data_IF_373228913073
#
_entry.id   IF_373228913073
#
_cell.length_a   1.000
_cell.length_b   1.000
_cell.length_c   1.000
_cell.angle_alpha   90.00
_cell.angle_beta   90.00
_cell.angle_gamma   90.00
#
_symmetry.space_group_name_H-M   'P 1'
#
loop_
_entity.id
_entity.type
_entity.pdbx_description
1 polymer ?
#
# COMPACT_ATOMS: atom_id res chain seq x y z
N UNK A 1 23.67 38.04 15.75
CA UNK A 1 23.70 37.00 16.20
C UNK A 1 22.99 36.34 16.67
N UNK A 2 22.50 36.74 18.08
CA UNK A 2 21.98 36.01 19.11
C UNK A 2 20.56 35.73 18.42
N UNK A 3 20.21 36.47 17.80
CA UNK A 3 18.54 36.26 17.08
C UNK A 3 18.39 35.04 15.77
N UNK A 4 19.81 34.94 15.36
CA UNK A 4 19.64 33.43 14.26
C UNK A 4 20.00 32.44 15.06
N UNK A 5 20.75 32.43 16.13
CA UNK A 5 20.71 31.29 17.43
C UNK A 5 19.42 31.20 17.72
N UNK A 6 18.37 31.92 17.83
CA UNK A 6 17.36 32.08 18.78
C UNK A 6 15.90 31.17 17.78
N UNK A 7 16.20 31.51 16.59
CA UNK A 7 15.80 30.94 15.07
C UNK A 7 16.22 29.80 15.20
N UNK A 8 17.23 29.48 15.23
CA UNK A 8 17.58 27.68 14.96
C UNK A 8 17.17 26.65 15.71
N UNK A 9 17.49 27.57 17.53
CA UNK A 9 16.48 27.07 18.64
C UNK A 9 15.58 26.49 18.55
N UNK A 10 14.58 27.52 17.98
CA UNK A 10 12.97 27.32 17.06
C UNK A 10 12.64 26.49 16.43
N UNK A 11 13.69 26.58 15.44
CA UNK A 11 13.56 25.33 14.04
C UNK A 11 13.70 24.29 14.58
N UNK A 12 14.99 23.67 15.60
CA UNK A 12 15.15 22.26 16.46
C UNK A 12 14.17 21.66 17.31
N UNK A 13 13.17 23.02 18.02
CA UNK A 13 12.36 22.39 18.38
C UNK A 13 11.12 22.21 18.02
N UNK A 14 10.51 22.86 17.12
CA UNK A 14 9.46 22.65 15.86
C UNK A 14 9.74 21.07 15.23
N UNK A 15 11.29 20.91 14.69
CA UNK A 15 11.76 19.82 14.15
C UNK A 15 11.46 18.17 14.95
N UNK A 16 11.70 18.37 16.15
CA UNK A 16 11.73 17.43 17.18
C UNK A 16 9.93 17.48 17.67
N UNK A 17 8.88 17.89 17.74
CA UNK A 17 8.20 17.77 18.04
C UNK A 17 7.03 16.96 17.23
N UNK A 18 7.55 18.00 15.49
CA UNK A 18 6.46 16.81 14.35
C UNK A 18 7.45 15.58 14.50
N UNK A 19 8.62 15.22 14.83
CA UNK A 19 9.16 13.88 14.83
C UNK A 19 8.15 12.99 16.17
N UNK A 20 7.65 13.77 17.13
CA UNK A 20 7.23 13.07 18.22
C UNK A 20 6.02 13.04 17.88
N UNK A 21 5.13 14.07 16.87
CA UNK A 21 3.69 13.55 16.50
C UNK A 21 3.67 12.40 15.66
N UNK A 22 4.58 12.28 14.51
CA UNK A 22 4.60 11.33 13.74
C UNK A 22 4.39 10.10 14.18
N UNK A 23 5.55 9.96 15.55
CA UNK A 23 6.01 8.79 15.91
C UNK A 23 4.64 8.51 17.04
N UNK A 24 4.20 9.10 17.57
CA UNK A 24 2.73 8.98 18.10
C UNK A 24 1.95 8.77 16.59
N UNK A 25 1.22 8.48 15.67
CA UNK A 25 0.96 8.22 14.73
C UNK A 25 1.06 7.28 14.06
N UNK A 26 2.23 6.83 14.50
CA UNK A 26 2.73 5.39 13.68
C UNK A 26 2.06 4.47 14.89
N UNK A 27 2.05 4.75 16.27
CA UNK A 27 2.25 3.79 17.50
C UNK A 27 0.56 3.68 17.55
N UNK A 28 -0.19 4.51 17.09
CA UNK A 28 -1.75 4.52 16.60
C UNK A 28 -2.19 3.56 15.90
N UNK A 29 -1.29 3.47 14.88
CA UNK A 29 -1.82 3.15 13.44
C UNK A 29 -0.93 1.30 13.78
N UNK A 30 0.03 1.14 14.52
CA UNK A 30 0.31 0.20 14.84
C UNK A 30 -0.55 -0.57 15.60
N UNK A 31 -1.26 -0.32 16.85
CA UNK A 31 -2.28 -0.27 17.77
C UNK A 31 -3.63 -0.99 17.22
N UNK A 32 -4.22 -0.11 16.52
CA UNK A 32 -5.43 -0.16 15.27
C UNK A 32 -5.35 -1.68 14.62
N UNK A 33 -3.72 -2.31 13.84
CA UNK A 33 -3.75 -3.19 13.73
C UNK A 33 -3.61 -4.60 14.27
N UNK A 34 -3.42 -4.59 15.43
CA UNK A 34 -3.00 -5.31 16.39
C UNK A 34 -4.83 -5.55 17.14
N UNK A 35 -5.45 -4.59 17.60
CA UNK A 35 -6.97 -4.53 17.56
C UNK A 35 -8.00 -5.03 16.92
N UNK A 36 -7.67 -4.70 14.97
CA UNK A 36 -8.14 -5.38 13.78
C UNK A 36 -7.72 -7.19 14.07
N UNK A 37 -6.59 -7.70 14.49
CA UNK A 37 -6.24 -8.76 14.75
C UNK A 37 -6.73 -9.48 15.60
N UNK A 38 -7.02 -9.18 16.72
CA UNK A 38 -7.17 -10.09 18.24
C UNK A 38 -8.54 -10.19 17.93
N UNK A 39 -9.76 -9.85 16.95
CA UNK A 39 -11.52 -10.34 16.83
C UNK A 39 -11.00 -11.72 16.20
N UNK A 40 -10.17 -12.62 15.73
CA UNK A 40 -10.19 -13.98 15.41
C UNK A 40 -9.73 -15.12 16.37
N UNK A 41 -8.83 -14.57 17.67
CA UNK A 41 -8.65 -15.55 18.73
C UNK A 41 -9.69 -16.27 19.58
N UNK A 42 -10.26 -15.74 20.42
CA UNK A 42 -11.70 -16.09 21.05
C UNK A 42 -12.97 -16.84 20.60
N UNK A 43 -12.61 -17.35 19.20
CA UNK A 43 -14.01 -18.31 19.03
C UNK A 43 -13.35 -19.73 18.39
N UNK A 44 -12.12 -20.21 18.61
CA UNK A 44 -11.73 -21.61 18.31
C UNK A 44 -10.91 -22.20 19.90
N UNK A 45 -12.34 -22.60 20.30
CA UNK A 45 -12.53 -23.38 21.35
C UNK A 45 -13.81 -24.48 21.20
N UNK A 46 -13.27 -25.76 20.60
CA UNK A 46 -14.51 -27.49 20.57
C UNK A 46 -14.92 -27.33 19.81
N UNK A 47 -15.37 -27.59 18.83
CA UNK A 47 -15.90 -28.92 18.51
C UNK A 47 -15.68 -29.80 17.27
N UNK A 48 -14.47 -31.09 17.28
CA UNK A 48 -14.23 -31.61 16.00
C UNK A 48 -15.75 -32.68 16.05
N UNK A 49 -16.60 -32.62 15.03
CA UNK A 49 -17.30 -33.97 14.26
C UNK A 49 -17.49 -33.17 12.72
N UNK A 50 -16.77 -33.55 12.12
CA UNK A 50 -16.95 -34.21 10.42
C UNK A 50 -18.47 -33.47 9.83
N UNK A 51 -18.18 -32.66 9.26
CA UNK A 51 -18.59 -32.23 7.68
C UNK A 51 -17.68 -31.35 6.46
N UNK A 52 -16.78 -32.57 6.31
CA UNK A 52 -15.67 -31.63 5.14
C UNK A 52 -16.90 -31.19 3.74
N UNK A 53 -17.28 -30.42 3.80
CA UNK A 53 -17.82 -30.22 2.27
C UNK A 53 -16.71 -28.84 2.10
N UNK A 54 -16.50 -29.46 0.71
CA UNK A 54 -14.72 -28.61 0.16
C UNK A 54 -15.45 -27.87 -0.14
N UNK A 55 -15.26 -26.66 0.47
CA UNK A 55 -15.11 -25.42 -0.10
C UNK A 55 -14.04 -25.21 -0.66
N UNK A 56 -13.61 -25.35 -2.13
CA UNK A 56 -12.50 -24.88 -2.81
C UNK A 56 -12.17 -23.03 -2.41
N UNK A 57 -11.32 -23.02 -1.82
CA UNK A 57 -11.06 -21.71 -1.71
C UNK A 57 -10.92 -21.38 -3.06
N UNK A 58 -11.42 -20.00 -3.60
CA UNK A 58 -11.06 -19.17 -4.54
C UNK A 58 -9.49 -19.22 -4.76
N UNK A 59 -8.62 -19.90 -6.09
CA UNK A 59 -7.16 -19.43 -6.06
C UNK A 59 -7.44 -18.30 -6.86
N UNK A 60 -6.47 -17.40 -6.18
CA UNK A 60 -6.19 -16.24 -6.01
C UNK A 60 -6.46 -15.87 -7.77
N UNK A 61 -6.56 -15.09 -8.41
CA UNK A 61 -6.90 -14.26 -10.00
C UNK A 61 -5.90 -13.94 -9.88
N UNK A 62 -4.81 -14.67 -11.08
CA UNK A 62 -3.27 -14.20 -11.29
C UNK A 62 -4.40 -12.68 -12.19
N UNK A 63 -3.73 -11.45 -12.01
CA UNK A 63 -3.82 -10.46 -12.99
C UNK A 63 -2.32 -9.99 -13.27
N UNK A 64 -2.48 -10.38 -14.47
CA UNK A 64 -1.01 -10.20 -15.46
C UNK A 64 -0.78 -8.30 -15.28
N UNK A 65 0.47 -8.35 -14.88
CA UNK A 65 0.74 -6.70 -14.83
C UNK A 65 0.50 -6.42 -16.43
N UNK A 66 -0.65 -5.62 -16.76
CA UNK A 66 -0.84 -4.75 -17.81
C UNK A 66 -0.04 -3.66 -17.59
N UNK A 67 1.12 -3.46 -18.76
CA UNK A 67 1.32 -2.16 -19.03
C UNK A 67 0.50 -0.89 -18.85
N UNK A 68 0.87 -0.01 -17.99
CA UNK A 68 0.27 1.01 -18.01
C UNK A 68 0.51 2.07 -19.28
N UNK A 69 -0.59 2.97 -19.17
CA UNK A 69 -1.33 3.90 -20.16
C UNK A 69 0.49 4.27 -20.80
N UNK A 70 0.94 5.11 -19.54
CA UNK A 70 2.17 6.08 -20.15
C UNK A 70 3.58 5.63 -19.89
N UNK A 71 3.62 3.94 -19.81
CA UNK A 71 5.11 3.52 -19.09
C UNK A 71 5.46 2.94 -20.66
N UNK A 72 7.07 2.66 -20.74
CA UNK A 72 7.33 2.05 -21.79
C UNK A 72 6.79 1.01 -22.48
N UNK A 73 6.64 1.29 -24.07
CA UNK A 73 5.87 0.26 -24.57
C UNK A 73 6.70 -1.00 -24.25
N UNK A 74 5.89 -2.25 -24.09
CA UNK A 74 6.79 -3.57 -24.28
C UNK A 74 7.48 -4.29 -25.31
N UNK A 75 6.84 -3.36 -26.81
CA UNK A 75 7.60 -3.68 -28.13
C UNK A 75 8.56 -3.24 -28.16
N UNK A 76 9.37 -3.11 -27.31
CA UNK A 76 10.71 -2.95 -27.11
C UNK A 76 11.26 -1.30 -28.12
N UNK A 77 10.29 -0.38 -28.59
CA UNK A 77 10.02 1.00 -29.55
C UNK A 77 10.90 1.87 -28.80
N UNK A 78 10.78 2.19 -27.21
CA UNK A 78 11.47 3.04 -26.44
C UNK A 78 9.89 4.33 -26.51
N UNK A 79 9.11 4.15 -27.17
CA UNK A 79 7.46 5.32 -27.01
C UNK A 79 6.99 4.36 -25.59
N UNK A 80 5.78 5.52 -25.53
CA UNK A 80 5.07 5.20 -24.55
C UNK A 80 4.03 4.58 -24.68
N UNK A 81 3.59 3.63 -23.53
CA UNK A 81 2.39 2.38 -24.66
C UNK A 81 1.35 3.42 -25.17
N UNK A 82 0.77 4.64 -24.57
CA UNK A 82 -0.53 5.03 -25.57
C UNK A 82 -0.11 5.49 -26.99
N UNK A 83 0.98 5.85 -27.33
CA UNK A 83 1.50 6.10 -28.63
C UNK A 83 2.34 5.35 -29.41
N UNK A 84 2.21 4.04 -28.76
CA UNK A 84 2.70 3.12 -29.88
C UNK A 84 1.58 1.82 -29.95
N UNK A 85 1.63 1.10 -29.17
CA UNK A 85 0.53 -0.36 -29.42
C UNK A 85 -0.86 0.43 -28.90
N UNK A 86 -1.27 0.81 -28.28
CA UNK A 86 -2.53 1.58 -28.26
C UNK A 86 -2.91 2.15 -28.94
N UNK A 87 -2.18 3.08 -29.72
CA UNK A 87 -2.80 3.40 -31.01
C UNK A 87 -2.90 2.99 -32.23
N UNK A 88 -2.33 1.70 -32.18
CA UNK A 88 -2.80 0.85 -33.35
C UNK A 88 -3.86 0.08 -32.86
N UNK A 89 -4.34 -0.02 -31.89
CA UNK A 89 -5.50 -0.91 -31.69
C UNK A 89 -6.61 0.23 -32.29
N UNK A 90 -7.11 1.26 -31.87
CA UNK A 90 -7.65 2.23 -32.18
C UNK A 90 -8.09 2.58 -33.49
N UNK A 91 -7.15 2.00 -34.58
CA UNK A 91 -7.52 2.34 -36.35
C UNK A 91 -7.70 1.33 -36.85
N UNK A 92 -8.21 0.43 -36.03
CA UNK A 92 -8.29 -0.78 -36.89
C UNK A 92 -10.01 -1.37 -36.57
N UNK A 93 -10.95 -0.16 -37.19
CA UNK A 93 -12.48 0.04 -37.16
C UNK A 93 -12.51 0.53 -38.34
#
# INVERSE_FOLDING_TARGET
>A
MKQIDNRQKQQIQMRAQKNQIDKNRMISIQKEKQDAFSVHEKAVSKSETEKKEEIKKPEPVHVEHKAGRNDPCPCGSGKKYKKCCLTKESMAS
#
